data_IF_686117348730
#
_entry.id   IF_686117348730
#
_cell.length_a   1.000
_cell.length_b   1.000
_cell.length_c   1.000
_cell.angle_alpha   90.00
_cell.angle_beta   90.00
_cell.angle_gamma   90.00
#
_symmetry.space_group_name_H-M   'P 1'
#
loop_
_entity.id
_entity.type
_entity.pdbx_description
1 polymer ?
#
# COMPACT_ATOMS: atom_id res chain seq x y z
N UNK A 1 -29.78 17.21 -8.17
CA UNK A 1 -29.61 16.83 -8.79
C UNK A 1 -29.95 15.09 -9.63
N UNK A 2 -31.09 15.18 -10.26
CA UNK A 2 -31.30 14.09 -9.93
C UNK A 2 -30.98 13.52 -11.75
N UNK A 3 -29.81 12.26 -11.80
CA UNK A 3 -29.32 12.56 -13.28
C UNK A 3 -30.11 10.87 -14.14
N UNK A 4 -30.27 11.43 -15.46
CA UNK A 4 -30.94 9.50 -15.91
C UNK A 4 -30.53 8.44 -15.43
N UNK A 5 -31.07 7.51 -15.27
CA UNK A 5 -30.54 6.23 -14.64
C UNK A 5 -29.63 5.46 -15.57
N UNK A 6 -29.37 6.36 -17.22
CA UNK A 6 -28.94 5.18 -17.52
C UNK A 6 -27.51 5.64 -18.54
N UNK A 7 -26.97 7.02 -17.86
CA UNK A 7 -25.78 7.04 -18.05
C UNK A 7 -24.94 6.27 -17.28
N UNK A 8 -23.84 5.44 -17.96
CA UNK A 8 -22.38 4.69 -17.42
C UNK A 8 -21.98 5.84 -16.21
N UNK A 9 -21.81 6.28 -15.16
CA UNK A 9 -21.62 7.21 -14.40
C UNK A 9 -19.76 7.16 -14.72
N UNK A 10 -19.28 8.00 -15.11
CA UNK A 10 -17.89 7.96 -15.10
C UNK A 10 -17.18 7.59 -13.87
N UNK A 11 -15.58 7.20 -13.83
CA UNK A 11 -14.96 6.98 -12.22
C UNK A 11 -14.97 8.97 -11.93
N UNK A 12 -14.61 9.64 -12.88
CA UNK A 12 -14.52 11.20 -12.85
C UNK A 12 -15.41 11.68 -11.87
N UNK A 13 -17.01 10.98 -12.64
CA UNK A 13 -18.48 11.41 -11.47
C UNK A 13 -18.34 11.12 -10.60
N UNK A 14 -18.18 9.58 -10.06
CA UNK A 14 -17.87 9.00 -8.82
C UNK A 14 -16.79 10.07 -7.89
N UNK A 15 -15.89 10.33 -8.28
CA UNK A 15 -14.95 11.01 -7.56
C UNK A 15 -15.22 12.36 -7.02
N UNK A 16 -15.50 12.76 -8.37
CA UNK A 16 -16.17 14.28 -7.98
C UNK A 16 -17.58 14.12 -6.71
N UNK A 17 -18.28 13.45 -6.79
CA UNK A 17 -19.17 13.56 -5.50
C UNK A 17 -18.66 13.36 -3.99
N UNK A 18 -17.89 11.93 -4.27
CA UNK A 18 -16.96 12.22 -3.33
C UNK A 18 -16.18 13.07 -2.67
N UNK A 19 -15.25 13.73 -3.66
CA UNK A 19 -14.71 14.88 -3.23
C UNK A 19 -15.27 16.43 -2.57
N UNK A 20 -17.18 16.48 -3.35
CA UNK A 20 -17.44 17.48 -2.65
C UNK A 20 -17.90 16.86 -1.51
N UNK A 21 -18.55 16.03 -0.68
CA UNK A 21 -18.84 15.53 0.11
C UNK A 21 -17.89 15.59 1.41
N UNK A 22 -16.53 14.78 0.71
CA UNK A 22 -15.57 15.08 1.92
C UNK A 22 -15.39 16.14 2.10
N UNK A 23 -15.05 17.13 1.47
CA UNK A 23 -14.98 19.13 1.26
C UNK A 23 -15.97 19.56 2.02
N UNK A 24 -17.24 19.25 2.24
CA UNK A 24 -18.22 19.67 2.67
C UNK A 24 -18.16 19.78 4.21
N UNK A 25 -17.78 17.93 4.70
CA UNK A 25 -17.37 17.62 6.00
C UNK A 25 -16.48 17.94 6.91
N UNK A 26 -15.11 17.93 5.66
CA UNK A 26 -13.73 17.84 6.15
C UNK A 26 -13.80 19.76 6.79
N UNK A 27 -14.75 20.93 5.88
CA UNK A 27 -14.27 22.33 5.86
C UNK A 27 -15.58 22.57 7.25
N UNK A 28 -16.23 21.47 7.82
CA UNK A 28 -17.52 21.58 8.85
C UNK A 28 -18.51 22.97 8.10
N UNK A 29 -18.62 22.34 6.96
CA UNK A 29 -20.08 22.87 6.43
C UNK A 29 -21.33 22.43 6.47
N UNK A 30 -21.16 20.61 7.11
CA UNK A 30 -22.05 20.10 7.17
C UNK A 30 -22.01 19.02 7.77
N UNK A 31 -23.01 18.88 8.54
CA UNK A 31 -22.76 17.80 9.33
C UNK A 31 -22.93 16.53 8.73
N UNK A 32 -22.46 15.10 9.14
CA UNK A 32 -22.82 13.69 8.83
C UNK A 32 -24.62 13.82 8.82
N UNK A 33 -24.96 14.51 9.80
CA UNK A 33 -26.42 13.79 9.66
C UNK A 33 -27.48 14.95 9.34
N UNK A 34 -26.86 16.19 8.31
CA UNK A 34 -27.46 16.70 7.39
C UNK A 34 -27.46 16.98 6.07
N UNK A 35 -26.48 15.49 5.89
CA UNK A 35 -26.19 15.10 4.46
C UNK A 35 -27.68 14.68 3.30
N UNK A 36 -28.73 13.84 4.60
CA UNK A 36 -29.62 13.37 3.84
C UNK A 36 -30.86 14.72 3.38
N UNK A 37 -30.64 15.69 4.29
CA UNK A 37 -31.36 16.86 4.04
C UNK A 37 -31.17 17.48 2.35
N UNK A 38 -29.79 17.66 2.63
CA UNK A 38 -29.40 18.33 0.80
C UNK A 38 -29.34 17.22 -0.26
N UNK A 39 -30.13 15.98 -0.13
CA UNK A 39 -30.48 14.93 -0.88
C UNK A 39 -28.58 14.16 -1.37
N UNK A 40 -27.59 14.27 -0.49
CA UNK A 40 -26.43 13.99 -0.03
C UNK A 40 -26.28 12.40 0.57
N UNK A 41 -25.69 11.51 -0.30
CA UNK A 41 -25.32 10.26 0.43
C UNK A 41 -24.32 10.43 1.47
N UNK A 42 -24.32 9.64 2.29
CA UNK A 42 -23.15 9.43 3.06
C UNK A 42 -22.11 8.91 2.28
N UNK A 43 -20.37 9.39 2.68
CA UNK A 43 -19.85 9.24 2.45
C UNK A 43 -19.04 7.29 2.06
N UNK A 44 -19.70 6.59 2.80
CA UNK A 44 -19.64 5.01 3.58
C UNK A 44 -20.20 4.77 1.97
N UNK A 45 -21.80 5.21 1.86
CA UNK A 45 -22.69 4.62 0.94
C UNK A 45 -22.26 4.74 -0.59
N UNK A 46 -21.57 5.86 -1.09
CA UNK A 46 -20.52 6.66 -2.08
C UNK A 46 -19.35 5.41 -2.19
N UNK A 47 -18.84 5.34 -1.24
CA UNK A 47 -17.65 4.59 -1.74
C UNK A 47 -18.06 2.86 -1.92
N UNK A 48 -19.14 2.27 -1.26
CA UNK A 48 -19.65 1.29 -1.66
C UNK A 48 -19.64 0.98 -2.74
N UNK A 49 -21.12 2.13 -3.77
CA UNK A 49 -21.57 2.12 -5.04
C UNK A 49 -20.28 2.36 -5.80
N UNK A 50 -19.08 3.35 -5.56
CA UNK A 50 -17.57 3.43 -5.96
C UNK A 50 -16.67 1.60 -6.13
N UNK A 51 -16.82 1.15 -5.31
CA UNK A 51 -15.96 -0.11 -5.36
C UNK A 51 -17.08 -1.23 -6.37
N UNK A 52 -18.57 -0.96 -5.80
CA UNK A 52 -19.33 -1.74 -6.90
C UNK A 52 -19.15 -1.65 -8.62
N UNK A 53 -18.73 -0.72 -8.73
CA UNK A 53 -18.38 -0.25 -10.42
C UNK A 53 -16.92 -0.73 -10.79
N UNK A 54 -15.94 -0.30 -9.49
CA UNK A 54 -14.61 -0.12 -9.89
C UNK A 54 -13.59 -1.09 -8.97
N UNK A 55 -14.03 -1.74 -8.50
CA UNK A 55 -13.55 -2.45 -7.18
C UNK A 55 -12.96 -3.54 -8.13
N UNK A 56 -12.97 -3.62 -9.43
CA UNK A 56 -11.94 -4.54 -9.94
C UNK A 56 -11.08 -4.10 -10.39
N UNK A 57 -10.71 -2.73 -10.38
CA UNK A 57 -9.78 -1.58 -11.11
C UNK A 57 -8.80 -1.57 -10.45
N UNK A 58 -7.20 -1.44 -10.75
CA UNK A 58 -6.22 -1.60 -9.73
C UNK A 58 -6.21 0.29 -9.44
N UNK A 59 -6.57 0.86 -9.44
CA UNK A 59 -6.70 2.84 -9.38
C UNK A 59 -7.83 2.75 -8.04
N UNK A 60 -8.28 1.67 -7.76
CA UNK A 60 -9.65 1.95 -6.47
C UNK A 60 -9.18 2.41 -5.23
N UNK A 61 -7.90 1.76 -5.28
CA UNK A 61 -7.27 1.89 -3.47
C UNK A 61 -6.86 3.61 -3.59
N UNK A 62 -5.72 3.84 -4.90
CA UNK A 62 -5.60 5.38 -4.89
C UNK A 62 -6.88 6.52 -4.68
N UNK A 63 -7.79 5.38 -5.14
CA UNK A 63 -9.36 6.69 -5.15
C UNK A 63 -9.95 6.56 -4.05
N UNK A 64 -10.24 5.59 -3.01
CA UNK A 64 -10.94 5.47 -2.03
C UNK A 64 -10.06 5.84 -1.02
N UNK A 65 -8.89 5.21 -0.66
CA UNK A 65 -7.84 5.31 0.55
C UNK A 65 -7.99 6.80 1.16
N UNK A 66 -8.32 7.71 -0.03
CA UNK A 66 -8.08 9.38 0.71
C UNK A 66 -9.78 9.49 1.61
N UNK A 67 -10.72 9.00 1.06
CA UNK A 67 -11.99 8.91 1.79
C UNK A 67 -12.12 8.23 2.94
N UNK A 68 -11.56 7.23 3.31
CA UNK A 68 -11.56 5.86 4.77
C UNK A 68 -11.61 6.80 5.52
N UNK A 69 -10.79 7.97 6.38
CA UNK A 69 -10.99 8.73 7.32
C UNK A 69 -12.42 8.99 7.81
N UNK A 70 -12.92 9.38 6.18
CA UNK A 70 -14.71 9.68 6.76
C UNK A 70 -15.59 8.46 7.24
N UNK A 71 -14.75 7.21 7.31
CA UNK A 71 -16.35 6.64 7.56
C UNK A 71 -15.94 6.35 9.75
N UNK A 72 -16.52 6.60 10.20
CA UNK A 72 -16.57 6.68 11.75
C UNK A 72 -16.49 5.03 11.84
N UNK A 73 -15.64 5.14 13.36
CA UNK A 73 -15.21 4.14 13.70
C UNK A 73 -16.06 2.76 13.96
N UNK A 74 -17.40 3.31 14.71
CA UNK A 74 -18.42 2.82 14.55
C UNK A 74 -19.63 2.23 13.46
N UNK A 75 -18.98 2.75 12.25
CA UNK A 75 -19.36 1.93 10.64
C UNK A 75 -18.88 1.12 10.00
N UNK A 76 -17.20 1.18 10.83
CA UNK A 76 -16.55 0.08 10.04
C UNK A 76 -16.68 -1.48 9.60
N UNK A 77 -17.36 -1.87 10.30
CA UNK A 77 -17.84 -3.13 10.45
C UNK A 77 -18.93 -3.68 9.09
N UNK A 78 -19.96 -2.50 9.22
CA UNK A 78 -21.02 -2.38 8.33
C UNK A 78 -20.53 -2.04 7.08
N UNK A 79 -19.49 -0.98 7.04
CA UNK A 79 -18.73 -0.72 5.93
C UNK A 79 -18.39 -1.61 4.68
N UNK A 80 -17.36 -2.68 5.89
CA UNK A 80 -16.47 -3.70 5.42
C UNK A 80 -17.30 -4.80 4.84
N UNK A 81 -18.47 -5.29 5.62
CA UNK A 81 -19.21 -6.26 5.15
C UNK A 81 -20.14 -5.82 3.95
N UNK A 82 -20.33 -4.50 3.94
CA UNK A 82 -21.00 -4.08 2.46
C UNK A 82 -20.10 -4.63 1.01
N UNK A 83 -18.60 -4.07 1.54
CA UNK A 83 -17.75 -4.42 0.36
C UNK A 83 -17.64 -5.63 -0.08
N UNK A 84 -17.70 -6.36 1.12
CA UNK A 84 -17.46 -8.20 1.17
C UNK A 84 -18.62 -8.78 0.35
N UNK A 85 -19.41 -8.23 0.37
CA UNK A 85 -20.65 -8.70 -0.67
C UNK A 85 -20.77 -8.02 -2.18
N UNK A 86 -19.61 -6.92 -2.26
CA UNK A 86 -19.41 -6.47 -3.53
C UNK A 86 -18.26 -7.57 -3.85
N UNK A 87 -17.67 -7.75 -3.41
CA UNK A 87 -16.47 -9.27 -3.55
C UNK A 87 -16.79 -10.47 -3.44
N UNK A 88 -18.62 -10.72 -3.79
CA UNK A 88 -18.28 -12.33 -3.80
C UNK A 88 -18.60 -13.34 -2.57
N UNK A 89 -18.53 -12.27 -1.43
CA UNK A 89 -18.98 -12.93 0.05
C UNK A 89 -17.31 -13.69 0.39
N UNK A 90 -16.46 -13.68 -0.24
CA UNK A 90 -14.76 -13.76 -0.31
C UNK A 90 -14.51 -13.63 1.60
N UNK A 91 -13.93 -14.24 1.97
CA UNK A 91 -13.17 -14.45 3.15
C UNK A 91 -12.17 -12.92 3.25
N UNK A 92 -12.34 -12.67 4.29
CA UNK A 92 -11.40 -11.17 4.79
C UNK A 92 -10.95 -11.36 5.54
N UNK A 93 -10.80 -12.48 7.03
CA UNK A 93 -10.29 -12.97 7.93
C UNK A 93 -9.36 -14.39 7.60
N UNK A 94 -8.62 -14.07 8.45
CA UNK A 94 -7.69 -15.33 8.53
C UNK A 94 -8.60 -16.31 8.81
N UNK A 95 -8.00 -17.70 7.58
CA UNK A 95 -8.85 -19.28 7.90
C UNK A 95 -7.87 -20.13 7.94
N UNK A 96 -8.25 -20.61 9.28
CA UNK A 96 -7.28 -21.85 9.30
C UNK A 96 -7.57 -23.05 8.17
N UNK A 97 -6.77 -24.15 8.38
CA UNK A 97 -6.95 -25.25 7.67
C UNK A 97 -7.46 -25.19 5.82
N UNK A 98 -8.11 -26.33 5.20
CA UNK A 98 -7.78 -26.83 4.34
C UNK A 98 -9.36 -25.29 3.59
N UNK A 99 -10.31 -24.10 4.41
CA UNK A 99 -11.03 -24.26 3.64
C UNK A 99 -10.86 -22.80 3.02
N UNK A 100 -9.81 -22.89 2.15
CA UNK A 100 -9.43 -21.54 1.14
C UNK A 100 -10.75 -21.43 -0.22
N UNK A 101 -11.46 -20.78 0.15
CA UNK A 101 -12.14 -20.50 -1.23
C UNK A 101 -11.16 -19.48 -2.29
N UNK A 102 -10.97 -20.34 -3.20
CA UNK A 102 -9.97 -19.42 -4.21
C UNK A 102 -10.45 -19.36 -5.66
N UNK A 103 -11.01 -17.80 -6.33
CA UNK A 103 -11.70 -18.02 -7.41
C UNK A 103 -10.18 -17.81 -8.62
N UNK A 104 -11.22 -18.50 -9.98
CA UNK A 104 -10.45 -18.77 -10.95
C UNK A 104 -10.81 -17.35 -11.94
N UNK A 105 -11.67 -16.48 -11.20
CA UNK A 105 -12.12 -15.11 -12.19
C UNK A 105 -10.84 -13.73 -11.97
N UNK A 106 -10.01 -13.50 -12.72
CA UNK A 106 -9.01 -12.69 -12.58
C UNK A 106 -10.34 -11.13 -11.90
N UNK A 107 -11.80 -10.83 -12.15
CA UNK A 107 -11.81 -9.68 -12.16
C UNK A 107 -12.36 -9.37 -10.69
N UNK A 108 -12.90 -10.74 -9.91
CA UNK A 108 -13.30 -10.91 -8.79
C UNK A 108 -12.15 -11.45 -7.57
N UNK A 109 -11.10 -12.14 -8.27
CA UNK A 109 -10.15 -12.05 -7.40
C UNK A 109 -9.08 -10.44 -7.25
N UNK A 110 -9.35 -9.90 -8.08
CA UNK A 110 -8.56 -8.43 -8.23
C UNK A 110 -9.95 -7.61 -7.30
N UNK A 111 -10.54 -7.64 -6.86
CA UNK A 111 -11.98 -7.06 -6.41
C UNK A 111 -11.36 -7.61 -5.09
N UNK A 112 -11.19 -8.61 -4.83
CA UNK A 112 -10.85 -9.29 -3.22
C UNK A 112 -9.81 -8.70 -2.85
N UNK A 113 -9.03 -8.76 -3.65
CA UNK A 113 -7.37 -8.30 -3.41
C UNK A 113 -7.62 -7.42 -2.75
N UNK A 114 -8.09 -6.18 -3.72
CA UNK A 114 -8.37 -4.37 -2.98
C UNK A 114 -9.44 -4.26 -1.70
N UNK A 115 -10.35 -5.47 -1.50
CA UNK A 115 -11.27 -5.06 -0.54
C UNK A 115 -10.04 -5.99 0.95
N UNK A 116 -9.38 -6.83 0.89
CA UNK A 116 -8.16 -6.54 1.64
C UNK A 116 -7.02 -5.78 1.92
N UNK A 117 -6.89 -4.95 1.24
CA UNK A 117 -6.02 -3.72 1.16
C UNK A 117 -6.28 -2.87 2.39
N UNK A 118 -8.29 -2.20 1.59
CA UNK A 118 -8.81 -1.36 2.24
C UNK A 118 -9.15 -1.53 3.62
N UNK A 119 -9.13 -3.22 3.90
CA UNK A 119 -9.37 -3.76 5.41
C UNK A 119 -8.19 -3.02 6.42
N UNK A 120 -6.91 -3.56 5.22
CA UNK A 120 -5.48 -3.27 6.20
C UNK A 120 -5.79 -1.76 6.19
N UNK A 121 -5.64 -1.07 5.45
CA UNK A 121 -5.87 0.51 5.72
C UNK A 121 -6.95 1.28 6.36
N UNK A 122 -7.55 0.67 7.24
CA UNK A 122 -9.28 0.60 8.08
C UNK A 122 -8.19 0.08 9.32
N UNK A 123 -7.05 -0.21 9.33
CA UNK A 123 -7.02 -1.06 10.50
C UNK A 123 -7.29 -2.19 11.09
N UNK A 124 -8.34 -3.11 10.09
CA UNK A 124 -9.03 -4.13 10.44
C UNK A 124 -7.76 -5.25 11.02
N UNK A 125 -6.58 -5.10 10.60
CA UNK A 125 -5.71 -6.56 10.99
C UNK A 125 -5.00 -5.80 11.87
N UNK A 126 -4.94 -5.11 12.87
CA UNK A 126 -3.98 -4.45 13.44
C UNK A 126 -3.44 -5.26 14.49
N UNK A 127 -4.20 -5.54 15.42
CA UNK A 127 -4.96 -6.25 16.65
C UNK A 127 -4.67 -7.96 16.03
N UNK A 128 -4.08 -8.28 14.89
CA UNK A 128 -3.99 -9.52 14.56
C UNK A 128 -2.62 -9.80 14.83
N UNK A 129 -2.46 -11.62 16.10
CA UNK A 129 -1.88 -12.09 16.73
C UNK A 129 -1.19 -12.59 15.21
N UNK A 130 0.52 -13.29 16.10
CA UNK A 130 1.19 -13.72 14.85
C UNK A 130 0.73 -15.26 14.02
N UNK A 131 0.05 -15.82 14.33
CA UNK A 131 -0.62 -16.84 13.84
C UNK A 131 -1.63 -16.66 12.89
N UNK A 132 -2.90 -15.76 13.11
CA UNK A 132 -3.35 -15.34 12.44
C UNK A 132 -2.97 -14.24 11.43
N UNK A 133 -1.88 -13.46 11.20
CA UNK A 133 -1.17 -12.49 10.27
C UNK A 133 -0.59 -13.77 9.57
N UNK A 134 0.56 -15.03 9.69
CA UNK A 134 0.89 -15.72 9.39
C UNK A 134 0.20 -16.54 8.03
N UNK A 135 -1.16 -16.96 8.95
CA UNK A 135 -2.54 -17.77 8.08
C UNK A 135 -2.58 -16.19 6.72
N UNK A 136 -3.06 -15.46 7.10
CA UNK A 136 -3.01 -14.37 5.74
C UNK A 136 -2.11 -14.29 4.84
N UNK A 137 -0.84 -14.25 5.09
CA UNK A 137 0.48 -14.57 4.20
C UNK A 137 0.30 -15.43 3.56
N UNK A 138 0.50 -16.71 4.38
CA UNK A 138 0.84 -17.84 3.66
C UNK A 138 -1.03 -18.23 2.67
N UNK A 139 -2.10 -17.56 2.95
CA UNK A 139 -3.37 -17.50 1.97
C UNK A 139 -3.11 -16.68 1.02
N UNK A 140 -2.85 -15.30 1.01
CA UNK A 140 -2.68 -14.34 0.05
C UNK A 140 -1.57 -15.23 -0.98
N UNK A 141 -0.50 -15.68 -0.48
CA UNK A 141 0.61 -16.89 -1.92
C UNK A 141 -0.04 -18.07 -2.61
N UNK A 142 -1.04 -18.34 -1.65
CA UNK A 142 -2.01 -19.06 -2.47
C UNK A 142 -2.48 -18.94 -3.53
N UNK A 143 -2.94 -17.93 -3.43
CA UNK A 143 -4.19 -17.13 -4.01
C UNK A 143 -2.90 -16.37 -5.74
N UNK A 144 -2.14 -16.06 -4.93
CA UNK A 144 -0.86 -15.33 -5.68
C UNK A 144 -0.22 -16.65 -6.98
N UNK A 145 0.03 -17.58 -6.23
CA UNK A 145 0.35 -18.81 -7.40
C UNK A 145 -0.71 -19.34 -8.11
N UNK A 146 -1.83 -19.69 -7.75
CA UNK A 146 -3.09 -19.67 -8.63
C UNK A 146 -3.32 -18.66 -9.78
N UNK A 147 -3.26 -17.41 -8.82
CA UNK A 147 -3.16 -16.45 -10.09
C UNK A 147 -2.22 -16.18 -11.21
N UNK A 148 -1.02 -16.54 -10.65
CA UNK A 148 0.03 -16.43 -12.09
C UNK A 148 -0.75 -16.76 -13.41
N UNK A 149 -0.41 -15.96 -14.27
CA UNK A 149 -0.13 -16.64 -15.89
C UNK A 149 0.73 -17.51 -15.88
N UNK A 150 0.03 -17.93 -17.00
CA UNK A 150 0.44 -19.17 -17.43
C UNK A 150 2.25 -18.38 -18.48
N UNK A 151 2.84 -19.27 -17.91
CA UNK A 151 4.41 -18.79 -19.03
C UNK A 151 4.52 -18.67 -20.29
N UNK A 152 3.47 -19.40 -20.85
CA UNK A 152 2.93 -19.14 -22.57
C UNK A 152 2.52 -18.00 -23.44
N UNK A 153 1.61 -17.51 -22.11
CA UNK A 153 0.70 -16.23 -22.51
C UNK A 153 1.52 -14.88 -22.62
N UNK A 154 1.24 -14.40 -23.91
CA UNK A 154 2.43 -13.11 -24.29
C UNK A 154 1.44 -12.11 -23.03
N UNK A 155 1.84 -11.45 -22.18
CA UNK A 155 2.01 -10.55 -21.48
C UNK A 155 0.21 -9.74 -22.18
N UNK A 156 -0.28 -9.59 -21.72
CA UNK A 156 -1.58 -8.58 -21.93
C UNK A 156 -1.33 -7.68 -20.77
N UNK A 157 -1.87 -6.63 -20.59
CA UNK A 157 -1.37 -5.42 -19.17
C UNK A 157 -2.24 -5.91 -18.47
N UNK A 158 -2.99 -6.75 -18.21
CA UNK A 158 -4.11 -7.04 -17.31
C UNK A 158 -4.55 -8.24 -16.24
N UNK A 159 -3.92 -9.36 -16.93
CA UNK A 159 -3.72 -10.35 -16.49
C UNK A 159 -3.22 -10.84 -14.94
N UNK A 160 -1.96 -9.96 -14.82
CA UNK A 160 -1.39 -10.52 -13.69
C UNK A 160 -1.45 -9.21 -12.56
N UNK A 161 -2.76 -8.67 -12.57
CA UNK A 161 -3.26 -7.35 -11.82
C UNK A 161 -3.70 -8.11 -10.31
N UNK A 162 -4.35 -8.74 -10.71
CA UNK A 162 -4.91 -9.89 -9.48
C UNK A 162 -4.07 -10.29 -8.57
N UNK A 163 -3.12 -11.17 -9.02
CA UNK A 163 -1.86 -11.99 -8.31
C UNK A 163 -0.49 -10.73 -7.75
N UNK A 164 -0.58 -9.84 -8.58
CA UNK A 164 0.04 -8.82 -7.98
C UNK A 164 -0.41 -8.24 -6.68
N UNK A 165 -1.17 -8.36 -6.66
CA UNK A 165 -2.63 -7.47 -5.84
C UNK A 165 -1.83 -8.11 -4.74
N UNK A 166 -2.61 -9.73 -4.65
CA UNK A 166 -2.19 -10.42 -3.36
C UNK A 166 -0.70 -10.83 -3.26
N UNK A 167 -0.01 -10.52 -4.23
CA UNK A 167 1.53 -10.88 -3.38
C UNK A 167 1.46 -9.56 -2.37
N UNK A 168 1.24 -8.41 -3.19
CA UNK A 168 1.75 -6.92 -2.63
C UNK A 168 0.82 -6.99 -1.19
N UNK A 169 -0.40 -7.84 -1.20
CA UNK A 169 -0.91 -7.53 0.58
C UNK A 169 -0.38 -8.63 1.47
N UNK A 170 0.53 -9.49 0.91
CA UNK A 170 1.88 -10.85 1.16
C UNK A 170 2.13 -9.83 1.48
N UNK A 171 2.90 -9.30 1.37
CA UNK A 171 4.35 -8.46 1.27
C UNK A 171 4.19 -7.42 2.62
N UNK A 172 2.74 -6.83 2.37
CA UNK A 172 2.53 -5.54 3.51
C UNK A 172 2.04 -6.40 4.76
N UNK A 173 1.83 -7.91 4.69
CA UNK A 173 1.74 -8.80 5.98
C UNK A 173 2.83 -9.02 7.13
N UNK A 174 3.63 -9.06 5.80
CA UNK A 174 4.94 -9.38 5.86
C UNK A 174 5.74 -8.57 6.57
N UNK A 175 5.61 -7.02 5.92
CA UNK A 175 6.22 -5.68 6.76
C UNK A 175 5.57 -5.68 8.35
N UNK A 176 4.29 -5.81 8.23
CA UNK A 176 4.10 -5.66 9.90
C UNK A 176 4.60 -6.58 10.56
N UNK A 177 4.55 -8.40 10.15
CA UNK A 177 5.55 -8.95 10.79
C UNK A 177 6.51 -8.59 11.73
N UNK A 178 7.35 -8.02 10.92
CA UNK A 178 8.70 -7.60 10.80
C UNK A 178 9.21 -6.28 11.86
N UNK A 179 7.52 -4.95 11.67
CA UNK A 179 7.92 -4.11 12.56
C UNK A 179 7.31 -4.59 14.28
N UNK A 180 6.57 -5.45 14.40
CA UNK A 180 5.88 -6.27 15.23
C UNK A 180 7.49 -6.57 16.21
N UNK A 181 8.13 -7.53 15.92
CA UNK A 181 9.19 -8.43 16.49
C UNK A 181 10.59 -8.02 16.02
N UNK A 182 10.89 -7.09 14.67
CA UNK A 182 12.15 -6.64 14.33
C UNK A 182 12.90 -8.17 14.00
N UNK A 183 12.37 -9.23 13.57
CA UNK A 183 12.86 -9.98 12.87
C UNK A 183 13.37 -10.05 11.24
N UNK A 184 14.45 -9.77 10.93
CA UNK A 184 15.28 -9.80 10.22
C UNK A 184 14.92 -11.13 8.89
N UNK A 185 14.67 -12.29 9.36
CA UNK A 185 14.11 -13.20 8.35
C UNK A 185 12.89 -12.90 7.45
N UNK A 186 12.08 -11.65 7.81
CA UNK A 186 11.15 -11.49 7.39
C UNK A 186 11.68 -10.61 6.35
N UNK A 187 11.74 -9.27 6.75
CA UNK A 187 12.70 -8.59 5.45
C UNK A 187 13.47 -9.27 4.37
N UNK A 188 14.15 -10.42 4.58
CA UNK A 188 14.49 -11.37 3.74
C UNK A 188 13.55 -12.38 2.90
N UNK A 189 12.57 -12.78 3.43
CA UNK A 189 11.42 -13.57 3.09
C UNK A 189 10.65 -12.63 1.61
N UNK A 190 10.65 -11.02 2.56
CA UNK A 190 9.85 -10.06 1.59
C UNK A 190 10.76 -9.58 0.48
N UNK A 191 12.03 -9.77 0.43
CA UNK A 191 12.68 -8.99 -0.33
C UNK A 191 13.11 -10.43 -1.32
N UNK A 192 13.04 -11.40 -1.23
CA UNK A 192 12.99 -12.85 -2.18
C UNK A 192 11.75 -12.78 -2.85
N UNK A 193 10.77 -12.55 -2.33
CA UNK A 193 9.10 -12.56 -2.67
C UNK A 193 8.94 -11.41 -3.57
N UNK A 194 9.87 -9.89 -3.51
CA UNK A 194 9.42 -8.75 -4.54
C UNK A 194 10.43 -9.17 -5.66
N UNK A 195 11.92 -9.68 -5.56
CA UNK A 195 12.96 -10.05 -6.55
C UNK A 195 11.96 -11.00 -7.34
N UNK A 196 11.16 -12.10 -7.00
CA UNK A 196 10.53 -12.74 -7.51
C UNK A 196 9.81 -12.67 -8.92
N UNK A 197 8.83 -11.71 -8.18
CA UNK A 197 7.64 -11.22 -9.01
C UNK A 197 7.86 -9.77 -9.80
N UNK A 198 9.29 -9.35 -9.76
CA UNK A 198 10.46 -8.22 -10.23
C UNK A 198 10.64 -8.82 -11.72
N UNK A 199 11.34 -10.36 -11.22
CA UNK A 199 11.79 -11.15 -12.25
C UNK A 199 10.80 -11.71 -13.83
N UNK A 200 9.77 -11.96 -13.21
CA UNK A 200 8.23 -11.88 -14.16
C UNK A 200 8.00 -10.47 -14.84
N UNK A 201 7.46 -9.48 -13.97
CA UNK A 201 7.19 -7.96 -14.13
C UNK A 201 8.52 -7.05 -13.52
N UNK A 202 9.54 -6.73 -14.35
CA UNK A 202 10.44 -5.64 -14.52
C UNK A 202 9.85 -4.36 -14.05
N UNK A 203 8.53 -3.90 -15.13
CA UNK A 203 7.85 -2.90 -15.02
C UNK A 203 7.17 -2.29 -13.34
N UNK A 204 7.03 -3.02 -12.94
CA UNK A 204 6.34 -3.32 -11.51
C UNK A 204 7.19 -2.25 -10.39
N UNK A 205 7.04 -0.80 -10.64
CA UNK A 205 7.87 -0.11 -10.06
C UNK A 205 7.59 0.48 -8.48
N UNK A 206 6.31 -0.29 -7.55
CA UNK A 206 5.98 -0.41 -6.11
C UNK A 206 6.70 -1.47 -5.80
N UNK A 207 6.36 -2.85 -6.51
CA UNK A 207 7.95 -3.74 -5.88
C UNK A 207 8.94 -3.31 -5.80
N UNK A 208 9.42 -2.62 -6.90
CA UNK A 208 10.90 -1.98 -6.84
C UNK A 208 11.17 -0.79 -5.54
N UNK A 209 10.53 -0.10 -5.27
CA UNK A 209 10.30 0.94 -4.91
C UNK A 209 9.83 0.17 -3.01
N UNK A 210 9.42 -0.75 -2.77
CA UNK A 210 9.46 -1.73 -1.69
C UNK A 210 10.52 -2.78 -1.24
N UNK A 211 11.19 -2.90 -2.49
CA UNK A 211 12.60 -3.67 -2.58
C UNK A 211 13.76 -2.79 -2.00
N UNK A 212 14.13 -1.47 -2.85
CA UNK A 212 14.85 -0.47 -2.67
C UNK A 212 15.07 -0.30 -0.87
N UNK A 213 13.63 -0.34 -0.65
CA UNK A 213 13.18 0.20 1.06
C UNK A 213 13.53 -1.13 1.93
N UNK A 214 13.32 -2.46 1.16
CA UNK A 214 14.18 -3.35 2.80
C UNK A 214 15.30 -3.36 2.20
N UNK A 215 15.82 -3.76 1.13
CA UNK A 215 17.30 -3.61 1.11
C UNK A 215 18.41 -2.34 2.11
N UNK A 216 17.65 -0.97 1.80
CA UNK A 216 17.97 -0.50 2.78
C UNK A 216 18.02 -0.77 3.99
N UNK A 217 17.06 -1.18 4.76
CA UNK A 217 16.81 -1.89 6.32
C UNK A 217 17.58 -2.72 6.33
N UNK A 218 18.31 -4.05 5.04
CA UNK A 218 19.12 -5.26 5.21
C UNK A 218 20.36 -4.25 5.25
N UNK A 219 20.58 -3.36 4.81
CA UNK A 219 22.06 -2.63 4.84
C UNK A 219 23.03 -3.38 3.62
N UNK A 220 21.86 -3.10 2.58
CA UNK A 220 22.86 -3.69 1.32
C UNK A 220 22.75 -2.95 0.41
N UNK A 221 23.67 -1.85 0.32
CA UNK A 221 24.46 -0.87 -0.62
C UNK A 221 24.03 -1.11 -2.16
N UNK A 222 24.45 -2.05 -2.51
CA UNK A 222 24.72 -2.36 -3.82
C UNK A 222 23.61 -2.89 -4.25
N UNK A 223 22.87 -4.23 -3.78
CA UNK A 223 21.64 -4.39 -4.44
C UNK A 223 20.86 -3.33 -4.28
N UNK A 224 20.52 -2.52 -3.26
CA UNK A 224 19.39 -0.85 -3.32
C UNK A 224 20.19 -0.37 -4.70
N UNK A 225 21.28 -0.10 -4.79
CA UNK A 225 21.76 0.92 -5.90
C UNK A 225 21.36 0.11 -7.13
N UNK A 226 21.38 -0.69 -7.80
CA UNK A 226 21.15 -1.42 -8.59
C UNK A 226 19.60 -1.28 -8.87
N UNK A 227 18.56 -1.45 -7.98
CA UNK A 227 17.11 -1.54 -7.74
C UNK A 227 17.10 0.13 -8.33
N UNK A 228 17.61 1.12 -7.51
CA UNK A 228 17.41 2.29 -8.07
C UNK A 228 17.60 2.70 -9.26
N UNK A 229 19.21 2.37 -9.59
CA UNK A 229 19.33 2.72 -11.33
C UNK A 229 18.15 2.23 -12.04
N UNK A 230 17.62 1.07 -11.53
CA UNK A 230 16.61 0.43 -12.65
C UNK A 230 15.28 1.37 -12.53
N UNK A 231 14.99 2.19 -11.80
CA UNK A 231 14.02 3.18 -11.67
C UNK A 231 13.98 4.03 -13.18
N UNK A 232 12.83 4.74 -13.61
CA UNK A 232 12.50 5.33 -14.73
C UNK A 232 12.86 6.60 -14.28
N UNK A 233 13.56 7.87 -14.56
CA UNK A 233 13.69 9.09 -14.20
C UNK A 233 12.26 9.88 -13.91
N UNK A 234 11.24 9.24 -14.66
CA UNK A 234 10.20 10.10 -14.27
C UNK A 234 9.68 9.82 -12.74
N UNK A 235 9.52 8.46 -12.07
CA UNK A 235 9.86 8.54 -10.65
C UNK A 235 11.00 9.22 -10.09
N UNK A 236 11.47 10.16 -10.36
CA UNK A 236 12.65 11.04 -9.40
C UNK A 236 11.88 12.41 -9.72
N UNK A 237 11.33 12.68 -8.96
CA UNK A 237 11.38 14.27 -8.63
C UNK A 237 12.14 14.55 -7.94
N UNK A 238 13.13 15.69 -8.71
CA UNK A 238 13.57 16.49 -7.51
C UNK A 238 13.33 17.61 -7.60
N UNK A 239 13.17 17.63 -5.88
CA UNK A 239 12.72 19.23 -5.34
C UNK A 239 13.53 19.86 -5.36
N UNK A 240 13.34 21.10 -6.51
CA UNK A 240 14.31 22.47 -6.46
C UNK A 240 14.09 23.08 -5.11
N UNK A 241 13.05 22.59 -4.49
CA UNK A 241 13.06 23.70 -2.88
C UNK A 241 13.68 23.38 -2.08
N UNK A 242 14.37 22.33 -1.94
CA UNK A 242 15.11 21.58 -0.43
C UNK A 242 16.30 20.68 -1.00
N UNK A 243 17.30 21.65 -1.21
CA UNK A 243 18.78 20.91 -1.06
C UNK A 243 19.02 19.31 -2.20
N UNK A 244 18.42 19.26 -2.90
CA UNK A 244 18.46 17.91 -3.80
C UNK A 244 17.72 17.00 -3.44
N UNK A 245 16.94 16.61 -2.77
CA UNK A 245 16.31 15.88 -2.36
C UNK A 245 15.02 15.47 -3.27
N UNK A 246 15.68 14.15 -3.37
CA UNK A 246 15.04 13.21 -4.67
C UNK A 246 13.87 12.83 -4.17
N UNK A 247 12.36 13.11 -4.42
CA UNK A 247 11.17 12.74 -4.03
C UNK A 247 10.79 11.68 -5.36
N UNK A 248 10.14 10.88 -5.07
CA UNK A 248 9.11 9.90 -6.07
C UNK A 248 7.96 10.42 -5.97
N UNK A 249 7.15 10.05 -7.36
CA UNK A 249 5.96 10.63 -7.52
C UNK A 249 4.93 9.84 -6.52
N UNK A 250 4.23 10.89 -5.86
CA UNK A 250 3.49 10.61 -4.25
C UNK A 250 2.34 10.13 -4.89
N UNK A 251 2.07 10.05 -6.66
CA UNK A 251 0.97 9.14 -6.66
C UNK A 251 1.08 7.56 -6.59
N UNK A 252 2.23 7.11 -7.08
CA UNK A 252 2.37 5.92 -6.63
C UNK A 252 2.89 5.10 -5.81
N UNK A 253 3.01 6.22 -4.55
CA UNK A 253 3.13 5.70 -2.95
C UNK A 253 1.72 5.49 -2.64
N UNK A 254 0.69 5.57 -3.18
CA UNK A 254 -0.55 5.40 -2.54
C UNK A 254 -0.70 3.95 -2.14
N UNK A 255 0.23 3.05 -2.43
CA UNK A 255 0.22 1.82 -2.04
C UNK A 255 1.09 1.42 -0.87
N UNK A 256 2.15 2.36 -0.63
CA UNK A 256 3.17 2.32 0.37
C UNK A 256 2.41 2.73 1.61
N UNK A 257 1.23 3.60 2.05
CA UNK A 257 0.05 3.73 2.83
C UNK A 257 -0.97 2.26 3.16
N UNK A 258 -0.56 1.21 2.90
CA UNK A 258 -1.20 -0.14 2.91
C UNK A 258 -0.54 -0.78 4.21
N UNK A 259 1.07 -0.04 3.94
CA UNK A 259 2.16 -1.00 4.88
C UNK A 259 1.34 0.23 6.78
N UNK A 260 0.26 0.70 6.64
CA UNK A 260 0.09 1.07 7.93
C UNK A 260 -1.37 1.92 7.61
N UNK A 261 -1.75 1.84 9.34
CA UNK A 261 -2.99 2.48 9.18
C UNK A 261 -3.29 3.97 9.03
N UNK A 262 -4.70 4.53 8.13
CA UNK A 262 -4.50 5.93 7.48
C UNK A 262 -4.31 6.81 8.81
N UNK A 263 -4.05 6.39 10.47
CA UNK A 263 -3.60 7.15 11.42
C UNK A 263 -2.09 7.07 10.91
N UNK A 264 -1.39 6.35 10.30
CA UNK A 264 0.01 6.13 10.34
C UNK A 264 1.09 7.00 9.20
N UNK A 265 -0.28 7.37 8.56
CA UNK A 265 0.67 7.86 6.89
C UNK A 265 1.41 8.73 6.68
N UNK A 266 0.99 10.07 7.86
CA UNK A 266 1.78 11.32 7.69
C UNK A 266 3.26 10.91 8.37
N UNK A 267 3.51 9.67 9.21
CA UNK A 267 4.95 9.07 9.64
C UNK A 267 5.41 7.77 8.75
N UNK A 268 4.63 7.58 8.04
CA UNK A 268 5.41 7.11 6.57
C UNK A 268 5.67 7.72 5.85
N UNK A 269 5.14 8.98 5.12
CA UNK A 269 5.47 10.16 4.47
C UNK A 269 6.79 10.31 5.27
N UNK A 270 6.88 11.00 5.36
CA UNK A 270 8.35 11.51 6.54
C UNK A 270 9.51 10.48 6.29
N UNK A 271 9.34 8.92 6.87
CA UNK A 271 10.14 7.93 6.96
C UNK A 271 10.46 7.54 5.31
N UNK A 272 9.45 7.48 4.17
CA UNK A 272 9.64 7.99 2.72
C UNK A 272 10.97 8.79 2.40
N UNK A 273 10.55 10.15 3.03
CA UNK A 273 11.73 11.37 2.37
C UNK A 273 13.17 10.96 3.01
N UNK A 274 13.39 10.23 4.32
CA UNK A 274 14.31 9.84 4.86
C UNK A 274 14.76 8.93 3.94
N UNK A 275 14.47 7.41 3.86
CA UNK A 275 15.03 6.48 3.27
C UNK A 275 15.70 7.04 1.90
N UNK A 276 14.58 7.58 1.16
CA UNK A 276 14.95 8.12 -0.45
C UNK A 276 16.16 9.36 -0.33
N UNK A 277 16.28 10.50 0.80
CA UNK A 277 17.51 11.43 0.72
C UNK A 277 18.56 10.32 1.04
N UNK A 278 18.73 9.05 2.46
CA UNK A 278 19.49 8.56 2.66
C UNK A 278 20.18 7.09 1.78
N UNK A 279 19.25 7.03 0.40
CA UNK A 279 19.53 6.28 -0.52
C UNK A 279 20.73 7.20 -1.79
N UNK A 280 20.21 8.14 -1.51
CA UNK A 280 20.91 9.38 -2.55
C UNK A 280 22.28 9.58 -1.87
N UNK A 281 22.06 9.74 -0.49
CA UNK A 281 23.64 9.79 -0.14
C UNK A 281 24.66 8.44 0.45
N UNK A 282 23.92 7.59 0.38
CA UNK A 282 24.42 5.87 0.41
C UNK A 282 24.98 5.80 -1.39
N UNK A 283 24.53 5.87 -2.28
CA UNK A 283 24.90 5.94 -3.68
C UNK A 283 26.03 6.83 -4.20
N UNK A 284 26.01 7.87 -3.29
CA UNK A 284 26.83 8.94 -3.55
C UNK A 284 28.17 8.58 -3.06
N UNK A 285 28.06 7.98 -1.94
CA UNK A 285 28.90 7.59 -0.93
C UNK A 285 29.86 6.38 -1.26
N UNK A 286 29.02 4.95 -1.95
CA UNK A 286 29.47 4.11 -2.86
C UNK A 286 30.41 4.25 -4.49
N UNK A 287 29.92 5.22 -5.03
CA UNK A 287 30.11 6.40 -6.26
C UNK A 287 31.43 6.69 -5.60
N UNK A 288 32.18 7.40 -4.55
CA UNK A 288 33.14 7.86 -4.09
C UNK A 288 34.27 7.16 -3.85
N UNK A 289 35.30 7.24 -3.86
CA UNK A 289 36.64 6.08 -3.61
C UNK A 289 36.89 5.54 -2.38
N UNK A 290 36.79 3.79 -2.30
CA UNK A 290 36.52 3.17 -1.37
C UNK A 290 37.44 4.08 0.11
N UNK A 291 36.95 4.89 1.10
CA UNK A 291 37.60 5.18 2.28
C UNK A 291 36.75 4.82 3.35
N UNK A 292 37.33 5.82 4.43
CA UNK A 292 36.43 5.59 5.79
C UNK A 292 35.57 6.33 5.65
N UNK A 293 35.43 7.33 4.60
CA UNK A 293 34.51 8.01 4.81
C UNK A 293 33.34 7.37 4.10
N UNK A 294 32.98 6.62 3.19
CA UNK A 294 32.16 5.84 3.07
C UNK A 294 31.41 4.93 4.22
N UNK A 295 32.11 4.28 4.93
CA UNK A 295 32.05 3.50 6.06
C UNK A 295 31.25 4.66 7.32
N UNK A 296 31.88 5.44 7.62
CA UNK A 296 31.09 6.67 8.42
C UNK A 296 29.88 6.99 7.74
N UNK A 297 29.35 6.92 6.41
CA UNK A 297 27.98 7.43 5.87
C UNK A 297 27.42 6.21 6.06
N UNK A 298 27.70 5.19 5.98
CA UNK A 298 27.12 3.87 5.60
C UNK A 298 26.36 3.61 7.83
N UNK A 299 27.48 3.92 8.43
CA UNK A 299 27.03 3.68 10.04
C UNK A 299 26.31 5.24 10.40
N UNK A 300 26.38 6.48 9.72
CA UNK A 300 25.26 7.29 9.99
C UNK A 300 23.74 6.71 9.36
N UNK A 301 24.13 6.33 7.81
CA UNK A 301 22.21 5.21 7.83
C UNK A 301 22.00 4.80 8.45
N UNK A 302 22.45 3.27 8.84
CA UNK A 302 22.04 2.54 9.96
C UNK A 302 21.60 3.41 11.80
N UNK A 303 22.34 4.25 11.88
CA UNK A 303 22.07 5.09 13.15
C UNK A 303 20.77 6.06 13.25
N UNK A 304 21.04 6.65 12.08
CA UNK A 304 19.83 7.77 11.88
C UNK A 304 18.23 6.90 11.22
N UNK A 305 18.42 5.69 10.55
CA UNK A 305 17.40 4.88 9.91
C UNK A 305 16.69 4.55 11.51
N UNK A 306 17.84 3.79 12.15
CA UNK A 306 17.36 3.07 13.81
C UNK A 306 16.53 4.23 14.67
N UNK A 307 16.78 5.41 14.27
CA UNK A 307 16.21 6.79 15.09
C UNK A 307 15.26 6.70 14.61
N UNK A 308 14.82 6.64 13.12
CA UNK A 308 13.36 6.74 12.56
C UNK A 308 12.27 6.16 13.11
N UNK A 309 13.14 4.63 12.94
CA UNK A 309 12.42 3.71 13.58
C UNK A 309 11.82 3.56 15.40
N UNK A 310 12.46 3.85 15.86
CA UNK A 310 12.59 4.05 17.26
C UNK A 310 11.50 5.21 17.42
N UNK A 311 11.78 6.09 16.78
CA UNK A 311 10.05 7.24 17.05
C UNK A 311 8.91 6.67 16.15
N UNK A 312 8.53 5.31 15.54
CA UNK A 312 7.81 4.88 14.95
C UNK A 312 7.36 3.74 15.83
N UNK A 313 7.84 3.28 16.84
CA UNK A 313 7.52 1.99 17.77
C UNK A 313 6.86 2.73 19.28
N UNK A 314 7.92 3.66 19.78
CA UNK A 314 7.60 4.62 20.81
C UNK A 314 7.48 6.12 20.42
N UNK A 315 6.10 6.53 20.41
CA UNK A 315 5.66 8.27 20.05
C UNK A 315 5.70 8.70 21.26
N UNK A 316 6.41 8.11 22.35
CA UNK A 316 6.24 9.09 23.87
C UNK A 316 7.82 9.18 24.28
N UNK A 317 8.54 8.11 23.24
CA UNK A 317 9.95 8.60 23.74
C UNK A 317 10.62 9.55 23.64
N UNK A 318 11.08 10.03 24.95
CA UNK A 318 11.94 11.38 24.45
C UNK A 318 13.12 11.63 24.10
N UNK A 319 13.83 12.56 23.21
CA UNK A 319 14.71 12.74 22.47
C UNK A 319 16.10 13.37 23.29
N UNK A 320 17.27 12.11 23.44
CA UNK A 320 18.07 11.67 24.31
C UNK A 320 18.98 11.97 22.94
#
# INVERSE_FOLDING_TARGET
MTYPQNVKQSRTQQLSRLNIVGSLLENGYVKPSELASLGLSEPSELMVLFFDMFGSRPCVLRDLIPFLPLVSEEQRDQFIERLRHSASDLPVCPAFGENLVITTNQEIALRHANLLHLCSALGYYNGLNVEHRQALIEQSLKHFSQMQPSPQEEFLNGDHAASSSYLLFACCQLWQLFVQNEDQQQLLKLAALLDEDLQYDKSNTVFRILLIKVYALLGSPCCLTAEFNALDAKYILIDDDFEGAMMVDRRDFSVVPILADVKERSRIDEWNRNVFRLAVCTISAVSAPVGLESAVRLWAFHYQFRRVEEKMADPQSPAE
#
